data_IF_953863201160
#
_entry.id   IF_953863201160
#
_cell.length_a   1.000
_cell.length_b   1.000
_cell.length_c   1.000
_cell.angle_alpha   90.00
_cell.angle_beta   90.00
_cell.angle_gamma   90.00
#
_symmetry.space_group_name_H-M   'P 1'
#
loop_
_entity.id
_entity.type
_entity.pdbx_description
1 polymer ?
#
# COMPACT_ATOMS: atom_id res chain seq x y z
N UNK A 1 -22.72 20.98 -19.45
CA UNK A 1 -22.34 19.82 -18.88
C UNK A 1 -21.41 19.52 -17.92
N UNK A 2 -21.87 19.36 -16.03
CA UNK A 2 -21.30 19.72 -15.23
C UNK A 2 -20.15 18.57 -15.34
N UNK A 3 -18.88 18.27 -15.32
CA UNK A 3 -18.04 17.51 -15.10
C UNK A 3 -18.47 17.08 -13.63
N UNK A 4 -19.02 15.54 -13.69
CA UNK A 4 -18.82 14.94 -12.79
C UNK A 4 -17.55 14.73 -12.07
N UNK A 5 -17.37 15.49 -10.60
CA UNK A 5 -16.00 15.57 -9.98
C UNK A 5 -15.99 14.38 -9.34
N UNK A 6 -15.20 13.11 -9.78
CA UNK A 6 -15.30 12.05 -9.24
C UNK A 6 -14.56 12.41 -7.35
N UNK A 7 -14.86 11.57 -6.48
CA UNK A 7 -13.59 11.87 -5.11
C UNK A 7 -12.94 10.70 -5.22
N UNK A 8 -11.99 10.91 -4.74
CA UNK A 8 -10.71 10.17 -5.48
C UNK A 8 -10.54 9.49 -4.14
N UNK A 9 -10.15 8.15 -3.84
CA UNK A 9 -9.96 7.37 -2.97
C UNK A 9 -8.62 6.58 -2.80
N UNK A 10 -7.73 6.79 -2.44
CA UNK A 10 -6.10 6.21 -2.50
C UNK A 10 -6.55 4.71 -1.48
N UNK A 11 -6.06 3.79 -2.11
CA UNK A 11 -5.36 2.49 -1.47
C UNK A 11 -4.07 2.07 -1.84
N UNK A 12 -3.64 1.82 -0.95
CA UNK A 12 -1.97 1.48 -0.53
C UNK A 12 -1.45 0.42 -0.10
N UNK A 13 -0.94 -0.11 -0.60
CA UNK A 13 -1.14 -2.07 -0.65
C UNK A 13 0.33 -1.77 0.13
N UNK A 14 1.04 -2.74 0.89
CA UNK A 14 2.59 -2.70 1.33
C UNK A 14 2.75 -3.54 1.44
N UNK A 15 3.57 -4.59 1.09
CA UNK A 15 4.17 -5.67 1.94
C UNK A 15 5.88 -5.47 2.04
N UNK A 16 5.11 -5.38 3.10
CA UNK A 16 7.16 -5.53 4.19
C UNK A 16 7.77 -6.28 3.95
N UNK A 17 9.27 -5.70 3.77
CA UNK A 17 10.06 -7.32 4.20
C UNK A 17 10.69 -7.50 5.31
N UNK A 18 11.71 -7.87 5.84
CA UNK A 18 12.39 -8.59 7.40
C UNK A 18 13.91 -7.55 7.10
N UNK A 19 14.11 -7.61 8.88
CA UNK A 19 15.32 -7.54 8.86
C UNK A 19 16.02 -8.65 8.76
N UNK A 20 17.68 -8.83 8.25
CA UNK A 20 18.92 -9.26 8.33
C UNK A 20 19.49 -9.72 10.19
N UNK A 21 20.15 -10.56 10.21
CA UNK A 21 20.65 -10.18 11.55
C UNK A 21 21.29 -9.26 11.95
N UNK A 22 21.80 -8.28 10.85
CA UNK A 22 22.64 -7.34 11.31
C UNK A 22 21.36 -6.05 11.13
N UNK A 23 20.44 -5.69 11.00
CA UNK A 23 19.29 -5.25 11.20
C UNK A 23 18.98 -4.60 9.82
N UNK A 24 19.28 -5.12 8.74
CA UNK A 24 18.65 -4.27 7.46
C UNK A 24 17.72 -4.85 6.83
N UNK A 25 17.21 -3.86 6.17
CA UNK A 25 15.98 -4.55 5.42
C UNK A 25 16.47 -5.53 4.14
N UNK A 26 15.85 -6.44 4.03
CA UNK A 26 16.44 -7.19 2.84
C UNK A 26 15.42 -7.14 1.75
N UNK A 27 16.07 -6.75 0.86
CA UNK A 27 15.72 -6.71 -0.41
C UNK A 27 16.25 -7.74 -1.70
N UNK A 28 16.30 -7.49 -2.92
CA UNK A 28 16.59 -8.39 -3.91
C UNK A 28 16.01 -7.66 -5.03
N UNK A 29 17.59 -7.51 -6.10
CA UNK A 29 17.18 -6.80 -6.88
C UNK A 29 16.14 -7.44 -7.78
N UNK A 30 16.16 -8.98 -8.17
CA UNK A 30 14.78 -9.69 -8.27
C UNK A 30 14.57 -10.57 -7.83
N UNK A 31 12.88 -10.66 -7.11
CA UNK A 31 12.59 -11.34 -6.40
C UNK A 31 11.90 -12.40 -7.02
N UNK A 32 12.56 -14.09 -6.41
CA UNK A 32 11.97 -14.78 -7.43
C UNK A 32 10.57 -16.00 -6.65
N UNK A 33 9.89 -14.86 -5.22
CA UNK A 33 8.71 -15.07 -4.44
C UNK A 33 7.80 -14.62 -5.15
N UNK A 34 6.34 -14.49 -6.04
CA UNK A 34 5.47 -13.43 -5.95
C UNK A 34 5.04 -13.03 -4.25
N UNK A 35 4.19 -11.96 -3.77
CA UNK A 35 3.57 -11.82 -2.85
C UNK A 35 2.01 -12.35 -3.28
N UNK A 36 1.98 -13.18 -2.96
CA UNK A 36 0.55 -13.65 -3.49
C UNK A 36 -1.15 -12.92 -2.53
N UNK A 37 -0.55 -12.23 -1.39
CA UNK A 37 -1.25 -11.93 -0.77
C UNK A 37 -1.80 -10.50 -1.83
N UNK A 38 -0.73 -9.79 -1.54
CA UNK A 38 -0.48 -8.83 -2.57
C UNK A 38 -1.46 -8.50 -3.99
N UNK A 39 -0.92 -9.29 -4.72
CA UNK A 39 -1.34 -9.59 -5.84
C UNK A 39 -3.50 -10.09 -5.43
N UNK A 40 -3.29 -10.92 -4.34
CA UNK A 40 -4.94 -10.84 -3.97
C UNK A 40 -5.83 -9.90 -3.73
N UNK A 41 -5.35 -9.39 -2.40
CA UNK A 41 -5.99 -7.26 -2.58
C UNK A 41 -5.95 -6.87 -3.33
N UNK A 42 -4.79 -6.61 -4.32
CA UNK A 42 -4.76 -5.55 -5.85
C UNK A 42 -5.87 -6.57 -6.72
N UNK A 43 -6.06 -7.42 -6.90
CA UNK A 43 -6.98 -8.27 -7.78
C UNK A 43 -8.35 -7.75 -7.29
N UNK A 44 -8.76 -8.03 -6.07
CA UNK A 44 -9.91 -7.76 -5.29
C UNK A 44 -10.13 -5.75 -5.64
N UNK A 45 -9.29 -5.02 -5.04
CA UNK A 45 -9.62 -3.63 -5.01
C UNK A 45 -9.55 -3.07 -6.81
N UNK A 46 -8.88 -3.91 -8.03
CA UNK A 46 -9.25 -3.61 -8.94
C UNK A 46 -10.40 -4.00 -9.96
N UNK A 47 -11.40 -5.34 -9.40
CA UNK A 47 -12.41 -5.28 -9.82
C UNK A 47 -13.86 -4.69 -8.66
N UNK A 48 -13.16 -4.26 -7.53
CA UNK A 48 -13.93 -2.90 -6.87
C UNK A 48 -13.78 -1.69 -7.80
N UNK A 49 -13.08 -1.43 -8.42
CA UNK A 49 -12.50 -0.17 -9.02
C UNK A 49 -13.63 -0.54 -10.18
N UNK A 50 -13.59 -1.50 -11.26
CA UNK A 50 -14.18 -1.59 -11.88
C UNK A 50 -15.52 -1.67 -12.10
N UNK A 51 -15.96 -2.39 -11.26
CA UNK A 51 -17.71 -2.65 -10.89
C UNK A 51 -18.07 -1.40 -10.36
N UNK A 52 -17.62 -0.78 -9.88
CA UNK A 52 -17.75 0.49 -8.91
C UNK A 52 -18.37 0.48 -7.67
N UNK A 53 -17.64 -0.67 -7.06
CA UNK A 53 -18.64 -1.01 -5.76
C UNK A 53 -18.59 -0.42 -5.08
N UNK A 54 -17.62 0.75 -4.89
CA UNK A 54 -17.76 1.85 -3.74
C UNK A 54 -18.56 3.12 -4.20
N UNK A 55 -19.35 3.34 -5.11
CA UNK A 55 -20.44 3.92 -5.82
C UNK A 55 -19.48 4.64 -7.47
N UNK A 56 -20.38 5.23 -7.93
CA UNK A 56 -20.30 5.80 -9.66
C UNK A 56 -19.43 7.47 -9.36
N UNK A 57 -19.54 7.54 -8.10
CA UNK A 57 -18.78 9.70 -7.55
C UNK A 57 -17.44 8.80 -7.07
N UNK A 58 -17.26 7.70 -7.03
CA UNK A 58 -15.73 7.39 -6.38
C UNK A 58 -14.68 6.77 -7.38
N UNK A 59 -13.50 7.36 -7.48
CA UNK A 59 -12.54 6.55 -8.42
C UNK A 59 -11.56 5.77 -7.53
N UNK A 60 -10.93 4.73 -7.23
CA UNK A 60 -10.10 3.82 -6.56
C UNK A 60 -8.68 4.26 -7.32
N UNK A 61 -7.53 4.52 -6.50
CA UNK A 61 -6.22 4.59 -6.94
C UNK A 61 -5.65 3.49 -6.11
N UNK A 62 -5.20 2.17 -6.89
CA UNK A 62 -4.73 1.72 -6.33
C UNK A 62 -3.01 1.68 -6.32
N UNK A 63 -2.23 1.78 -5.03
CA UNK A 63 -0.89 1.43 -5.44
C UNK A 63 -0.36 0.05 -4.69
N UNK A 64 0.45 -0.59 -5.29
CA UNK A 64 1.17 -1.73 -4.49
C UNK A 64 2.39 -1.67 -4.77
N UNK A 65 3.12 -1.63 -2.93
CA UNK A 65 4.33 -1.82 -3.15
C UNK A 65 5.05 -3.60 -2.14
N UNK A 66 5.72 -3.74 -3.38
CA UNK A 66 6.52 -4.91 -2.39
C UNK A 66 7.65 -4.73 -2.33
N UNK A 67 8.41 -4.64 -0.65
CA UNK A 67 9.28 -4.00 -0.08
C UNK A 67 10.92 -5.42 -0.58
N UNK A 68 10.40 -6.50 -1.38
CA UNK A 68 11.62 -7.48 -1.88
C UNK A 68 11.99 -6.41 -3.18
N UNK A 69 11.28 -5.77 -3.65
CA UNK A 69 12.09 -5.18 -4.77
C UNK A 69 11.95 -4.03 -5.32
N UNK A 70 11.42 -2.56 -4.42
CA UNK A 70 10.77 -1.59 -4.36
C UNK A 70 11.46 -1.46 -2.46
N UNK A 71 12.05 -0.08 -2.76
CA UNK A 71 12.28 0.74 -1.31
C UNK A 71 10.95 1.43 -0.51
N UNK A 72 10.55 1.36 0.29
CA UNK A 72 9.33 1.87 1.13
C UNK A 72 9.87 3.29 1.79
N UNK A 73 9.26 4.52 0.92
CA UNK A 73 9.38 5.68 0.95
C UNK A 73 8.16 6.12 1.66
N UNK A 74 7.94 6.55 3.01
CA UNK A 74 6.85 6.73 3.54
C UNK A 74 6.44 8.07 3.49
N UNK A 75 7.09 9.30 3.48
CA UNK A 75 6.78 10.55 2.88
C UNK A 75 6.22 10.34 1.72
N UNK A 76 6.82 9.51 0.52
CA UNK A 76 5.64 9.40 -0.77
C UNK A 76 4.30 8.69 -0.28
N UNK A 77 4.38 7.72 0.34
CA UNK A 77 3.30 7.38 0.78
C UNK A 77 2.17 8.30 1.91
N UNK A 78 2.58 9.43 2.57
CA UNK A 78 2.17 9.96 3.07
C UNK A 78 1.36 11.18 1.87
N UNK A 79 2.24 11.33 0.98
CA UNK A 79 1.99 12.36 -0.09
C UNK A 79 0.79 12.08 -0.94
N UNK A 80 1.10 10.54 -1.30
CA UNK A 80 -0.15 9.98 -2.09
C UNK A 80 -1.11 10.01 -1.39
N UNK A 81 -1.74 9.87 0.07
CA UNK A 81 -2.84 9.56 0.58
C UNK A 81 -3.22 11.18 0.81
N UNK A 82 -2.46 12.43 1.66
CA UNK A 82 -2.78 13.85 1.23
C UNK A 82 -3.26 14.59 0.45
N UNK A 83 -3.18 13.58 -1.00
CA UNK A 83 -3.67 14.06 -2.34
C UNK A 83 -4.84 13.96 -2.93
N UNK A 84 -5.80 12.73 -1.85
CA UNK A 84 -6.72 12.00 -2.18
C UNK A 84 -7.56 12.23 -1.34
N UNK A 85 -8.95 12.47 -1.61
CA UNK A 85 -10.48 12.88 -0.95
C UNK A 85 -10.27 12.31 0.14
N UNK A 86 -9.55 10.85 0.32
CA UNK A 86 -9.68 10.00 1.21
C UNK A 86 -8.92 8.84 1.55
N UNK A 87 -8.54 7.82 1.80
CA UNK A 87 -7.77 7.03 1.44
C UNK A 87 -7.24 5.69 2.72
N UNK A 88 -6.56 4.76 2.63
CA UNK A 88 -6.25 3.69 3.60
C UNK A 88 -4.87 3.46 2.98
N UNK A 89 -4.05 2.76 4.01
CA UNK A 89 -2.94 1.74 4.01
C UNK A 89 -3.08 0.92 4.99
N UNK A 90 -2.81 -0.18 3.55
CA UNK A 90 -2.45 -1.57 4.10
C UNK A 90 -1.26 -2.46 4.50
N UNK A 91 -0.09 -3.04 5.47
CA UNK A 91 0.49 -3.49 5.53
C UNK A 91 0.08 -5.17 5.62
N UNK A 92 0.37 -5.60 4.25
CA UNK A 92 -0.14 -6.56 3.51
C UNK A 92 0.62 -7.76 3.77
N UNK A 93 -0.14 -9.04 4.25
CA UNK A 93 0.31 -10.72 4.44
C UNK A 93 1.46 -10.38 5.31
N UNK A 94 2.00 -9.19 6.40
CA UNK A 94 2.77 -9.20 7.38
C UNK A 94 2.86 -10.54 8.20
N UNK A 95 3.89 -11.43 8.19
CA UNK A 95 4.33 -12.61 8.72
C UNK A 95 4.95 -11.93 10.01
N UNK A 96 5.46 -13.51 11.19
CA UNK A 96 6.00 -13.03 12.38
C UNK A 96 7.40 -12.10 12.26
N UNK A 97 8.36 -12.32 11.30
CA UNK A 97 9.37 -12.30 10.98
C UNK A 97 9.91 -10.66 10.43
N UNK A 98 8.74 -10.18 9.77
CA UNK A 98 8.08 -9.02 9.67
C UNK A 98 7.24 -8.21 10.09
N UNK A 99 7.08 -8.27 11.28
CA UNK A 99 6.53 -7.76 12.51
C UNK A 99 7.10 -6.47 12.63
N UNK A 100 8.20 -6.93 13.09
CA UNK A 100 9.33 -5.41 13.97
C UNK A 100 9.02 -4.24 12.44
N UNK A 101 9.61 -4.54 11.58
CA UNK A 101 9.99 -3.60 10.43
C UNK A 101 8.74 -3.12 9.82
N UNK A 102 7.43 -4.07 10.04
CA UNK A 102 6.34 -3.37 10.01
C UNK A 102 5.92 -1.97 10.52
N UNK A 103 6.11 -2.33 12.31
CA UNK A 103 5.61 -1.26 12.78
C UNK A 103 6.73 -0.12 12.75
N UNK A 104 8.31 -0.15 12.45
CA UNK A 104 9.24 1.22 11.74
C UNK A 104 7.97 1.77 10.63
N UNK A 105 7.87 0.66 10.02
CA UNK A 105 6.79 1.65 8.92
C UNK A 105 5.94 2.09 9.08
N UNK A 106 4.89 1.55 10.21
CA UNK A 106 3.69 2.17 10.09
C UNK A 106 3.92 3.64 11.36
N UNK A 107 4.94 3.61 12.16
CA UNK A 107 5.14 4.48 13.30
C UNK A 107 5.30 5.99 12.58
N UNK A 108 5.82 6.42 11.32
CA UNK A 108 6.20 7.55 11.01
C UNK A 108 4.58 7.80 10.23
N UNK A 109 4.15 6.94 9.79
CA UNK A 109 2.54 7.20 9.19
C UNK A 109 1.28 7.37 10.29
N UNK A 110 1.15 6.72 11.71
CA UNK A 110 0.72 7.34 12.76
C UNK A 110 0.75 8.49 12.90
N UNK A 111 2.17 8.97 13.46
CA UNK A 111 2.54 9.94 13.98
C UNK A 111 2.02 11.28 12.72
N UNK A 112 1.60 10.94 11.18
CA UNK A 112 0.88 11.95 10.50
C UNK A 112 -0.69 11.71 10.43
N UNK A 113 -1.29 10.59 11.46
CA UNK A 113 -2.69 10.36 11.10
C UNK A 113 -3.12 9.06 10.27
N UNK A 114 -2.23 8.50 9.31
CA UNK A 114 -2.37 7.52 8.58
C UNK A 114 -2.93 6.16 9.45
#
# INVERSE_FOLDING_TARGET
MLKNIKRKFTLVLVKPSHYDDDGYVIQWFRSSMPANSLACLYGLAFECDKEQILGKDVELEIHAFDEANTHINTEKIVSLLENADDGMLMLVGVQSNQFPHSLDIARPLREKGI
#
